data_IF_746819617926
#
_entry.id   IF_746819617926
#
_cell.length_a   1.000
_cell.length_b   1.000
_cell.length_c   1.000
_cell.angle_alpha   90.00
_cell.angle_beta   90.00
_cell.angle_gamma   90.00
#
_symmetry.space_group_name_H-M   'P 1'
#
loop_
_entity.id
_entity.type
_entity.pdbx_description
1 polymer ?
#
# COMPACT_ATOMS: atom_id res chain seq x y z
N UNK A 1 -10.90 -8.40 15.26
CA UNK A 1 -9.76 -7.77 14.38
C UNK A 1 -8.81 -6.95 14.34
N UNK A 2 -9.34 -5.58 15.01
CA UNK A 2 -8.21 -4.11 15.42
C UNK A 2 -7.03 -4.53 16.27
N UNK A 3 -7.64 -5.31 17.41
CA UNK A 3 -6.69 -5.52 18.56
C UNK A 3 -5.70 -6.42 18.08
N UNK A 4 -5.83 -7.72 17.75
CA UNK A 4 -4.76 -8.55 16.29
C UNK A 4 -3.74 -7.95 15.58
N UNK A 5 -4.53 -7.08 14.47
CA UNK A 5 -3.66 -5.93 13.75
C UNK A 5 -3.04 -5.15 14.47
N UNK A 6 -3.18 -4.39 15.76
CA UNK A 6 -2.09 -3.99 16.48
C UNK A 6 -1.02 -4.48 17.53
N UNK A 7 -1.45 -5.54 18.03
CA UNK A 7 -0.89 -6.37 18.67
C UNK A 7 0.42 -6.85 17.86
N UNK A 8 -0.08 -7.43 16.23
CA UNK A 8 0.57 -8.18 15.73
C UNK A 8 2.00 -7.06 14.93
N UNK A 9 1.48 -5.62 14.33
CA UNK A 9 1.87 -4.73 14.14
C UNK A 9 3.41 -4.04 14.99
N UNK A 10 2.93 -3.94 16.34
CA UNK A 10 3.92 -3.99 18.07
C UNK A 10 5.02 -5.02 17.92
N UNK A 11 4.40 -6.27 17.58
CA UNK A 11 5.54 -7.43 17.49
C UNK A 11 6.04 -7.62 16.62
N UNK A 12 6.20 -7.31 15.24
CA UNK A 12 6.66 -7.29 14.10
C UNK A 12 8.18 -5.51 14.70
N UNK A 13 7.42 -4.47 14.67
CA UNK A 13 8.23 -3.32 15.10
C UNK A 13 9.39 -3.79 16.08
N UNK A 14 8.88 -5.16 17.16
CA UNK A 14 9.94 -5.14 18.23
C UNK A 14 10.92 -6.35 17.38
N UNK A 15 10.64 -7.35 16.90
CA UNK A 15 11.38 -7.74 15.88
C UNK A 15 12.41 -7.26 14.90
N UNK A 16 11.72 -5.78 14.38
CA UNK A 16 12.90 -4.82 13.25
C UNK A 16 12.16 -5.57 12.08
N UNK A 17 11.12 -5.78 12.17
CA UNK A 17 10.66 -5.68 10.81
C UNK A 17 9.58 -5.18 10.36
N UNK A 18 9.63 -4.62 9.01
CA UNK A 18 8.60 -3.50 8.75
C UNK A 18 6.72 -4.09 8.62
N UNK A 19 6.27 -4.01 9.67
CA UNK A 19 4.70 -4.34 9.01
C UNK A 19 4.07 -3.63 8.09
N UNK A 20 3.13 -4.22 6.66
CA UNK A 20 1.90 -3.58 6.44
C UNK A 20 1.01 -4.00 6.48
N UNK A 21 -0.04 -2.59 7.13
CA UNK A 21 -1.38 -2.70 7.29
C UNK A 21 -2.03 -3.21 5.67
N UNK A 22 -3.19 -3.88 5.58
CA UNK A 22 -3.95 -4.16 4.73
C UNK A 22 -4.57 -5.12 4.04
N UNK A 23 -5.66 -4.64 3.15
CA UNK A 23 -5.60 -3.64 2.48
C UNK A 23 -7.01 -2.82 2.57
N UNK A 24 -5.86 -1.28 2.50
CA UNK A 24 -7.00 -0.15 2.82
C UNK A 24 -7.88 -0.25 1.59
N UNK A 25 -9.32 0.41 2.10
CA UNK A 25 -9.94 0.69 3.28
C UNK A 25 -10.78 -0.31 3.93
N UNK A 26 -10.17 -1.95 3.34
CA UNK A 26 -11.18 -2.80 3.95
C UNK A 26 -11.86 -3.43 3.25
N UNK A 27 -12.08 -4.92 2.44
CA UNK A 27 -12.33 -5.29 1.10
C UNK A 27 -14.16 -5.72 2.21
N UNK A 28 -14.30 -5.47 3.19
CA UNK A 28 -15.58 -5.96 4.41
C UNK A 28 -16.54 -6.71 3.62
N UNK A 29 -17.36 -6.12 3.38
CA UNK A 29 -18.89 -6.55 2.60
C UNK A 29 -18.86 -6.86 0.64
N UNK A 30 -17.25 -6.86 0.12
CA UNK A 30 -17.51 -6.62 -0.95
C UNK A 30 -17.62 -8.71 -1.20
N UNK A 31 -17.99 -9.17 -2.15
CA UNK A 31 -18.18 -10.65 -2.57
C UNK A 31 -17.17 -10.66 -3.83
N UNK A 32 -16.87 -10.06 -4.96
CA UNK A 32 -15.96 -9.73 -5.87
C UNK A 32 -14.41 -9.92 -5.77
N UNK A 33 -14.09 -10.66 -6.40
CA UNK A 33 -12.44 -10.75 -6.20
C UNK A 33 -11.62 -9.77 -6.87
N UNK A 34 -10.87 -9.22 -6.31
CA UNK A 34 -9.93 -8.29 -6.57
C UNK A 34 -8.89 -9.00 -7.78
N UNK A 35 -8.43 -9.80 -7.56
CA UNK A 35 -8.02 -10.07 -8.57
C UNK A 35 -8.17 -10.37 -10.29
N UNK A 36 -10.09 -10.35 -10.49
CA UNK A 36 -10.63 -11.00 -11.62
C UNK A 36 -11.39 -9.58 -11.91
N UNK A 37 -11.76 -8.31 -11.07
CA UNK A 37 -13.16 -7.52 -11.62
C UNK A 37 -12.42 -6.90 -10.15
N UNK A 38 -13.21 -5.41 -10.22
CA UNK A 38 -13.07 -3.90 -9.84
C UNK A 38 -13.95 -4.54 -8.44
N UNK A 39 -14.09 -5.05 -7.42
CA UNK A 39 -14.96 -4.64 -6.47
C UNK A 39 -15.61 -3.65 -5.80
N UNK A 40 -16.77 -3.54 -5.32
CA UNK A 40 -17.71 -2.54 -5.06
C UNK A 40 -18.10 -2.60 -4.02
N UNK A 41 -17.20 -1.70 -2.95
CA UNK A 41 -18.34 -1.73 -1.42
C UNK A 41 -19.52 -1.53 -1.76
N UNK A 42 -20.11 -2.75 -0.57
CA UNK A 42 -21.91 -2.21 -0.53
C UNK A 42 -22.30 -1.47 0.55
N UNK A 43 -21.67 -1.30 1.34
CA UNK A 43 -21.83 -0.39 2.94
C UNK A 43 -22.34 0.91 2.42
N UNK A 44 -23.89 1.34 2.74
CA UNK A 44 -24.16 2.53 2.94
C UNK A 44 -23.96 3.65 3.98
N UNK A 45 -22.97 2.83 4.67
CA UNK A 45 -22.12 4.06 6.11
C UNK A 45 -21.06 4.75 5.37
N UNK A 46 -20.73 5.81 4.82
CA UNK A 46 -19.71 6.69 4.25
C UNK A 46 -18.80 6.80 5.12
N UNK A 47 -18.65 6.49 6.54
CA UNK A 47 -17.69 6.68 7.35
C UNK A 47 -17.01 5.15 7.33
N UNK A 48 -17.39 4.02 7.00
CA UNK A 48 -16.79 3.13 7.14
C UNK A 48 -16.53 2.20 8.48
N UNK A 49 -16.72 2.93 9.26
CA UNK A 49 -16.40 2.61 10.84
C UNK A 49 -15.58 1.58 11.25
N UNK A 50 -16.35 0.67 10.79
CA UNK A 50 -16.26 -0.76 10.89
C UNK A 50 -15.05 -1.62 10.23
N UNK A 51 -15.05 -1.12 8.99
CA UNK A 51 -13.69 -1.41 8.11
C UNK A 51 -12.77 -0.67 8.52
N UNK A 52 -12.67 0.49 8.70
CA UNK A 52 -11.37 1.47 9.32
C UNK A 52 -11.15 1.63 10.58
N UNK A 53 -12.08 0.80 11.29
CA UNK A 53 -11.04 0.46 12.47
C UNK A 53 -9.96 -0.12 12.86
N UNK A 54 -9.67 -1.15 12.48
CA UNK A 54 -8.40 -2.03 12.06
C UNK A 54 -7.35 -1.16 11.99
N UNK A 55 -7.57 -0.34 10.96
CA UNK A 55 -6.39 0.62 10.12
C UNK A 55 -6.22 1.58 11.35
N UNK A 56 -7.32 2.06 11.94
CA UNK A 56 -6.97 3.23 13.24
C UNK A 56 -6.41 2.74 14.10
N UNK A 57 -6.31 1.85 14.49
CA UNK A 57 -5.73 0.66 15.51
C UNK A 57 -3.92 0.58 14.95
N UNK A 58 -4.06 0.01 13.98
CA UNK A 58 -2.91 -0.30 13.08
C UNK A 58 -1.74 1.01 13.07
N UNK A 59 -2.74 2.43 12.85
CA UNK A 59 -2.02 4.14 12.67
C UNK A 59 -1.59 3.95 13.83
N UNK A 60 -2.44 4.00 15.15
CA UNK A 60 -2.20 3.96 16.56
C UNK A 60 -1.18 2.90 17.30
N UNK A 61 -0.82 2.41 16.89
CA UNK A 61 -0.10 1.17 17.55
C UNK A 61 1.71 1.47 16.15
N UNK A 62 1.93 2.06 15.50
CA UNK A 62 2.80 2.67 14.88
C UNK A 62 3.32 1.98 13.55
N UNK A 63 1.89 1.89 12.90
CA UNK A 63 2.13 1.00 11.70
C UNK A 63 3.19 2.02 10.78
N UNK A 64 4.31 1.39 10.12
CA UNK A 64 5.01 2.19 9.01
C UNK A 64 4.97 2.42 7.32
N UNK A 65 3.84 1.46 7.19
CA UNK A 65 3.29 1.19 5.30
C UNK A 65 2.16 0.72 5.89
N UNK A 66 1.32 1.13 4.92
CA UNK A 66 -0.24 0.88 4.57
C UNK A 66 -0.50 0.34 2.96
N UNK A 67 -1.07 -0.60 2.78
CA UNK A 67 -1.63 -0.99 1.24
C UNK A 67 -2.72 -0.83 1.33
N UNK A 68 -2.75 -0.26 -0.04
CA UNK A 68 -4.24 -0.02 -0.63
C UNK A 68 -4.69 -1.32 -1.34
N UNK A 69 -6.03 -1.17 -1.55
CA UNK A 69 -7.16 -2.21 -1.97
C UNK A 69 -7.38 -1.06 -3.02
N UNK A 70 -7.72 -2.08 -4.57
CA UNK A 70 -7.97 -2.22 -5.44
C UNK A 70 -9.89 -2.07 -5.44
N UNK A 71 -10.59 -0.83 -4.51
CA UNK A 71 -12.00 -1.12 -4.06
C UNK A 71 -12.08 0.26 -4.66
N UNK A 72 -13.66 0.11 -5.26
CA UNK A 72 -14.69 1.13 -5.57
C UNK A 72 -15.85 1.21 -4.20
N UNK A 73 -15.23 2.43 -3.52
CA UNK A 73 -16.27 2.79 -2.74
C UNK A 73 -17.02 3.95 -3.11
N UNK A 74 -18.60 3.98 -4.00
CA UNK A 74 -19.35 4.83 -4.23
C UNK A 74 -19.54 5.77 -3.70
N UNK A 75 -19.11 5.75 -2.09
CA UNK A 75 -19.94 7.32 -1.53
C UNK A 75 -18.21 8.08 -0.97
N UNK A 76 -17.44 7.18 -1.67
CA UNK A 76 -16.24 8.64 -1.27
C UNK A 76 -15.80 9.12 -3.16
N UNK A 77 -15.63 8.10 -4.16
CA UNK A 77 -15.04 8.55 -4.87
C UNK A 77 -15.81 7.50 -6.22
N UNK A 78 -15.61 8.19 -7.78
CA UNK A 78 -15.96 7.39 -8.82
C UNK A 78 -14.76 6.32 -9.02
N UNK A 79 -13.60 6.18 -8.23
CA UNK A 79 -12.18 5.98 -8.82
C UNK A 79 -11.59 4.68 -7.56
N UNK A 80 -11.21 3.84 -7.81
CA UNK A 80 -10.75 2.75 -6.59
C UNK A 80 -9.64 3.42 -5.78
N UNK A 81 -10.25 3.03 -4.53
CA UNK A 81 -9.37 3.66 -3.39
C UNK A 81 -8.08 3.56 -3.36
N UNK A 82 -7.49 2.90 -3.98
CA UNK A 82 -5.91 2.87 -5.10
C UNK A 82 -5.81 4.40 -5.76
N UNK A 83 -6.96 4.60 -6.65
CA UNK A 83 -6.45 5.72 -7.34
C UNK A 83 -7.18 7.46 -6.60
N UNK A 84 -7.86 7.21 -5.82
CA UNK A 84 -8.70 8.36 -5.04
C UNK A 84 -7.97 9.13 -3.67
N UNK A 85 -7.96 10.29 -4.71
CA UNK A 85 -7.34 11.12 -3.58
C UNK A 85 -8.36 11.59 -2.29
N UNK A 86 -9.38 11.25 -2.23
CA UNK A 86 -10.27 11.03 -0.97
C UNK A 86 -10.14 10.35 -0.14
N UNK A 87 -10.25 8.84 -0.82
CA UNK A 87 -9.74 7.71 -0.37
C UNK A 87 -8.26 8.14 0.91
N UNK A 88 -7.20 8.60 -0.22
CA UNK A 88 -5.64 8.30 0.46
C UNK A 88 -5.45 9.75 1.13
N UNK A 89 -5.71 10.72 0.84
CA UNK A 89 -5.53 12.43 1.19
C UNK A 89 -6.47 12.48 2.39
N UNK A 90 -7.74 12.45 2.48
CA UNK A 90 -9.04 12.54 3.15
C UNK A 90 -8.75 11.43 4.13
N UNK A 91 -9.60 10.35 3.81
CA UNK A 91 -9.30 9.07 4.45
C UNK A 91 -8.07 8.77 5.45
N UNK A 92 -7.31 8.40 4.90
CA UNK A 92 -5.86 7.40 5.34
C UNK A 92 -5.23 8.76 5.58
N UNK A 93 -4.56 10.05 5.26
CA UNK A 93 -3.93 10.73 5.98
C UNK A 93 -4.62 11.99 6.62
N UNK A 94 -5.19 12.03 6.29
CA UNK A 94 -6.31 13.50 7.40
C UNK A 94 -7.28 12.39 8.64
N UNK A 95 -8.11 11.60 8.09
CA UNK A 95 -9.08 11.44 9.46
C UNK A 95 -7.96 10.20 10.15
N UNK A 96 -7.66 9.24 9.91
CA UNK A 96 -6.85 8.14 10.30
C UNK A 96 -5.28 9.18 10.79
N UNK A 97 -5.01 10.05 10.54
CA UNK A 97 -3.53 10.84 10.91
C UNK A 97 -2.30 9.90 10.53
N UNK A 98 -2.39 8.79 9.37
CA UNK A 98 -1.52 8.04 8.45
C UNK A 98 -0.24 9.09 8.16
N UNK A 99 0.92 9.04 8.56
CA UNK A 99 2.07 9.37 8.46
C UNK A 99 3.21 8.34 7.50
N UNK A 100 3.05 7.28 7.63
CA UNK A 100 3.68 6.72 6.80
C UNK A 100 4.11 6.36 5.46
N UNK A 101 3.98 5.38 5.08
CA UNK A 101 4.21 4.74 3.83
C UNK A 101 3.04 4.10 3.30
N UNK A 102 2.28 4.87 1.82
CA UNK A 102 1.19 4.30 1.51
C UNK A 102 1.70 3.71 0.07
N UNK A 103 1.21 2.71 0.16
CA UNK A 103 1.92 1.37 -0.99
C UNK A 103 0.46 0.71 -1.68
N UNK A 104 0.49 1.41 -3.17
CA UNK A 104 -0.70 0.67 -3.82
C UNK A 104 -0.54 -1.27 -3.80
N UNK A 105 -1.57 -1.76 -3.86
CA UNK A 105 -1.76 -2.98 -4.44
C UNK A 105 -1.06 -2.95 -5.91
N UNK A 106 -1.00 -4.50 -6.57
CA UNK A 106 -0.28 -4.23 -7.66
C UNK A 106 -1.28 -4.02 -8.89
N UNK A 107 -0.16 -2.85 -9.53
CA UNK A 107 -1.65 -2.43 -10.69
C UNK A 107 -1.51 -3.16 -11.66
N UNK A 108 -0.77 -4.23 -11.66
CA UNK A 108 -1.15 -5.15 -12.99
C UNK A 108 -2.40 -6.02 -12.88
N UNK A 109 -2.79 -6.08 -11.56
CA UNK A 109 -4.52 -6.61 -11.55
C UNK A 109 -5.47 -5.99 -12.49
N UNK A 110 -6.26 -6.95 -13.01
CA UNK A 110 -7.41 -6.77 -13.65
C UNK A 110 -8.23 -6.02 -12.90
N UNK A 111 -8.54 -5.79 -11.93
CA UNK A 111 -9.36 -4.43 -11.45
C UNK A 111 -8.81 -2.98 -11.65
N UNK A 112 -7.38 -3.05 -12.04
CA UNK A 112 -6.91 -1.67 -12.26
C UNK A 112 -6.76 -1.90 -14.17
N UNK A 113 -5.92 -2.98 -14.02
CA UNK A 113 -5.24 -3.04 -15.64
C UNK A 113 -6.45 -3.46 -16.83
N UNK A 114 -7.58 -3.80 -16.64
CA UNK A 114 -9.22 -3.87 -17.23
C UNK A 114 -9.56 -2.53 -18.06
N UNK A 115 -9.06 -0.73 -16.54
CA UNK A 115 -9.65 0.24 -17.28
C UNK A 115 -8.16 0.96 -17.43
N UNK A 116 -6.54 0.74 -17.50
CA UNK A 116 -6.44 1.98 -17.36
C UNK A 116 -4.71 0.84 -18.03
N UNK A 117 -4.04 1.59 -18.63
CA UNK A 117 -2.32 1.13 -18.97
C UNK A 117 -1.57 1.65 -17.41
N UNK A 118 -1.07 -0.07 -17.08
CA UNK A 118 -0.33 -0.14 -15.71
C UNK A 118 0.47 1.48 -15.71
N UNK A 119 1.06 2.15 -16.17
CA UNK A 119 1.59 3.66 -16.63
C UNK A 119 0.55 4.62 -16.24
N UNK A 120 -0.39 4.64 -16.64
CA UNK A 120 -1.49 5.84 -16.70
C UNK A 120 -2.06 5.80 -15.05
N UNK A 121 -2.41 4.39 -14.77
CA UNK A 121 -2.57 3.84 -13.38
C UNK A 121 -1.68 4.43 -11.96
N UNK A 122 -0.54 3.97 -12.43
CA UNK A 122 0.56 4.57 -11.37
C UNK A 122 1.09 5.87 -11.56
N UNK A 123 0.63 6.57 -13.16
CA UNK A 123 0.70 8.39 -12.57
C UNK A 123 -0.56 8.63 -11.77
N UNK A 124 -1.45 8.12 -12.07
CA UNK A 124 -3.10 8.23 -10.92
C UNK A 124 -2.60 8.00 -9.38
N UNK A 125 -2.52 7.20 -9.30
CA UNK A 125 -2.04 6.45 -7.86
C UNK A 125 -0.86 7.60 -7.15
N UNK A 126 -0.20 8.11 -7.57
CA UNK A 126 1.22 8.47 -7.03
C UNK A 126 0.39 10.08 -7.14
N UNK A 127 -0.60 10.51 -7.89
CA UNK A 127 -1.08 11.95 -8.08
C UNK A 127 -2.36 12.39 -6.69
N UNK A 128 -2.91 10.68 -6.36
CA UNK A 128 -3.54 10.90 -5.42
C UNK A 128 -2.98 10.19 -4.22
N UNK A 129 -1.88 10.10 -4.14
CA UNK A 129 -1.12 10.54 -2.46
C UNK A 129 -0.57 9.38 -2.45
N UNK A 130 -0.39 7.89 -3.22
CA UNK A 130 0.15 6.80 -3.00
C UNK A 130 2.08 6.90 -3.16
N UNK A 131 2.71 6.43 -2.54
CA UNK A 131 4.58 6.85 -2.36
C UNK A 131 4.95 5.68 -2.49
N UNK A 132 4.43 4.28 -2.87
CA UNK A 132 4.98 3.34 -3.63
C UNK A 132 4.22 2.56 -3.86
N UNK A 133 4.66 2.01 -5.45
CA UNK A 133 3.95 1.98 -6.67
C UNK A 133 4.52 0.27 -7.28
N UNK A 134 3.33 -0.49 -7.23
CA UNK A 134 3.99 -1.90 -7.28
C UNK A 134 3.43 -2.12 -8.46
N UNK A 135 4.20 -3.16 -9.80
CA UNK A 135 4.16 -3.18 -10.72
C UNK A 135 4.84 -4.89 -10.65
N UNK A 136 4.41 -5.91 -10.55
CA UNK A 136 4.83 -6.98 -9.76
C UNK A 136 5.74 -7.96 -11.52
N UNK A 137 4.82 -8.26 -12.69
CA UNK A 137 4.79 -9.25 -13.49
C UNK A 137 6.14 -8.31 -14.66
N UNK A 138 5.50 -8.07 -14.68
CA UNK A 138 5.94 -6.85 -16.05
C UNK A 138 7.27 -5.74 -16.30
N UNK A 139 8.56 -6.34 -15.96
CA UNK A 139 9.28 -5.28 -15.34
C UNK A 139 9.91 -4.07 -16.57
N UNK A 140 9.43 -4.52 -18.02
CA UNK A 140 9.90 -3.45 -19.38
C UNK A 140 8.67 -2.42 -18.69
N UNK A 141 7.18 -2.74 -18.66
CA UNK A 141 5.94 -1.71 -18.34
C UNK A 141 6.34 -1.15 -17.14
N UNK A 142 7.50 -1.79 -16.04
CA UNK A 142 7.84 -1.42 -14.81
C UNK A 142 8.86 0.11 -15.00
N UNK A 143 9.48 -0.24 -15.74
CA UNK A 143 10.93 0.98 -16.65
C UNK A 143 10.06 1.99 -17.45
N UNK A 144 9.13 1.66 -18.12
CA UNK A 144 8.50 2.02 -18.90
C UNK A 144 7.48 3.46 -18.43
N UNK A 145 7.10 2.98 -16.99
CA UNK A 145 6.33 3.43 -16.12
C UNK A 145 7.43 4.82 -15.27
N UNK A 146 8.52 4.02 -15.14
CA UNK A 146 9.59 5.60 -14.68
C UNK A 146 9.68 6.45 -15.18
N UNK A 147 9.99 6.26 -16.30
CA UNK A 147 9.99 7.05 -17.52
C UNK A 147 9.03 7.91 -17.50
N UNK A 148 7.78 7.47 -17.70
CA UNK A 148 6.46 8.46 -17.70
C UNK A 148 6.52 8.77 -16.71
N UNK A 149 6.11 8.50 -15.62
CA UNK A 149 6.73 9.42 -14.54
C UNK A 149 7.75 10.19 -13.62
N UNK A 150 8.84 10.22 -14.67
CA UNK A 150 10.14 10.90 -14.57
C UNK A 150 9.84 11.87 -15.28
N UNK A 151 9.09 12.07 -16.29
CA UNK A 151 8.70 13.10 -17.34
C UNK A 151 7.81 14.38 -17.08
N UNK A 152 6.85 14.36 -15.87
CA UNK A 152 5.95 14.67 -15.66
C UNK A 152 6.26 15.49 -14.58
N UNK A 153 6.48 16.51 -14.63
CA UNK A 153 6.52 17.63 -14.03
C UNK A 153 5.40 17.89 -12.57
N UNK A 154 4.52 17.71 -12.90
CA UNK A 154 2.69 17.93 -12.48
C UNK A 154 3.13 17.01 -11.30
N UNK A 155 4.07 16.51 -11.19
CA UNK A 155 4.19 15.33 -9.81
C UNK A 155 5.43 15.42 -9.27
N UNK A 156 5.83 16.49 -9.49
CA UNK A 156 7.37 16.67 -8.72
C UNK A 156 7.27 16.55 -7.19
N UNK A 157 6.28 17.54 -7.25
CA UNK A 157 5.89 18.02 -5.62
C UNK A 157 5.44 16.70 -4.70
N UNK A 158 4.96 15.83 -5.22
CA UNK A 158 4.28 14.68 -4.37
C UNK A 158 5.36 13.52 -4.85
N UNK A 159 6.05 13.21 -5.93
CA UNK A 159 7.43 12.53 -5.68
C UNK A 159 8.20 13.16 -5.14
N UNK A 160 8.79 14.17 -4.48
CA UNK A 160 9.54 15.01 -3.36
C UNK A 160 8.80 14.31 -1.95
N UNK A 161 8.06 14.72 -1.73
CA UNK A 161 7.57 14.05 -0.38
C UNK A 161 7.20 12.47 -0.12
N UNK A 162 7.29 11.81 -0.89
CA UNK A 162 6.71 10.12 -1.41
C UNK A 162 8.45 9.54 -0.99
N UNK A 163 9.55 10.13 -1.83
CA UNK A 163 10.42 9.85 -1.63
C UNK A 163 11.30 10.19 -0.28
N UNK A 164 10.60 11.48 0.26
CA UNK A 164 10.76 11.84 1.87
C UNK A 164 10.90 10.40 3.23
N UNK A 165 9.32 10.34 2.67
CA UNK A 165 8.72 8.78 3.96
C UNK A 165 9.27 7.99 3.22
N UNK A 166 9.37 7.55 2.28
CA UNK A 166 10.23 6.15 1.55
C UNK A 166 11.49 5.98 2.73
N UNK A 167 12.57 7.32 2.66
CA UNK A 167 14.10 7.32 3.21
C UNK A 167 13.64 7.07 4.75
N UNK A 168 12.78 8.11 5.23
CA UNK A 168 12.25 7.56 6.63
C UNK A 168 11.99 6.04 7.06
N UNK A 169 11.54 5.44 5.86
CA UNK A 169 11.40 3.99 6.51
C UNK A 169 11.93 3.26 6.27
N UNK A 170 12.84 3.48 5.03
CA UNK A 170 14.41 2.58 5.22
C UNK A 170 15.48 3.20 6.08
N UNK A 171 15.45 4.46 6.60
CA UNK A 171 16.38 4.54 7.96
C UNK A 171 15.90 3.70 9.18
N UNK A 172 14.83 3.06 9.08
CA UNK A 172 14.08 2.54 10.33
C UNK A 172 14.55 1.13 10.74
N UNK A 173 15.09 0.70 9.20
CA UNK A 173 15.89 -0.94 8.69
C UNK A 173 17.31 -0.91 9.58
N UNK A 174 17.68 -1.78 10.27
CA UNK A 174 18.84 -2.10 10.42
C UNK A 174 19.62 -2.34 9.24
N UNK A 175 20.89 -1.57 9.11
CA UNK A 175 22.23 -1.87 8.25
C UNK A 175 22.50 -3.28 8.10
N UNK A 176 21.90 -4.29 8.74
CA UNK A 176 23.18 -5.30 8.78
C UNK A 176 23.30 -6.05 7.34
N UNK A 177 23.87 -6.29 7.03
CA UNK A 177 24.59 -6.74 5.35
C UNK A 177 24.74 -7.88 6.16
N UNK A 178 24.03 -9.13 5.72
CA UNK A 178 24.42 -10.28 6.31
C UNK A 178 25.35 -10.93 5.10
N UNK A 179 26.42 -11.30 5.32
CA UNK A 179 27.39 -12.29 4.71
C UNK A 179 26.94 -13.51 3.83
N UNK A 180 27.08 -13.23 2.31
CA UNK A 180 26.91 -14.72 1.54
C UNK A 180 27.61 -16.11 2.67
N UNK A 181 28.20 -16.00 3.77
CA UNK A 181 28.34 -17.17 4.10
C UNK A 181 27.71 -17.39 5.14
N UNK A 182 27.09 -15.99 5.61
CA UNK A 182 25.85 -16.34 7.04
C UNK A 182 24.49 -17.12 6.24
N UNK A 183 24.17 -16.04 5.23
CA UNK A 183 23.06 -16.67 4.27
C UNK A 183 22.85 -17.59 3.69
N UNK A 184 24.19 -18.75 3.87
CA UNK A 184 24.43 -20.16 3.22
C UNK A 184 24.37 -20.73 4.69
N UNK A 185 24.54 -20.63 5.45
CA UNK A 185 24.77 -21.38 6.76
C UNK A 185 23.41 -21.29 7.21
N UNK A 186 22.79 -20.35 6.92
CA UNK A 186 20.99 -20.24 7.66
C UNK A 186 20.20 -21.19 6.87
N UNK A 187 20.32 -21.00 5.23
CA UNK A 187 19.87 -22.34 4.53
C UNK A 187 20.45 -23.78 4.67
N UNK A 188 21.29 -24.00 4.91
CA UNK A 188 21.77 -25.11 5.30
C UNK A 188 21.61 -25.90 6.59
N UNK A 189 21.19 -25.02 7.53
CA UNK A 189 20.51 -25.34 8.96
C UNK A 189 19.33 -26.20 8.76
N UNK A 190 18.57 -25.39 7.75
CA UNK A 190 16.61 -26.13 7.19
C UNK A 190 16.86 -27.09 7.03
N UNK A 191 17.28 -27.86 6.42
CA UNK A 191 17.47 -29.19 6.01
C UNK A 191 17.30 -30.52 6.98
N UNK A 192 17.53 -30.42 8.09
CA UNK A 192 17.70 -30.97 9.09
C UNK A 192 16.41 -30.94 10.03
N UNK A 193 15.33 -30.63 10.23
CA UNK A 193 14.50 -30.66 10.51
C UNK A 193 12.90 -31.08 9.49
#
# INVERSE_FOLDING_TARGET
MARYAAAAIKGYLAGVVIPVAKHFPGLGDTVADSHRELPLAQSDDPTRELDLLPFREAVAAGAPAVMTAHLLVPLWDSRPATLSAVGLQYWLRRQLGFQGVIITDDLEMEAIARRLPVGQAAREALAAGADLLLICNDWQAARGTVRLLAADETLEAQARESASRIARLRQALPHVAASLAEVREFFAGKKSE
#
